data_IF_121973638245
#
_entry.id   IF_121973638245
#
_cell.length_a   1.000
_cell.length_b   1.000
_cell.length_c   1.000
_cell.angle_alpha   90.00
_cell.angle_beta   90.00
_cell.angle_gamma   90.00
#
_symmetry.space_group_name_H-M   'P 1'
#
loop_
_entity.id
_entity.type
_entity.pdbx_description
1 polymer ?
#
# COMPACT_ATOMS: atom_id res chain seq x y z
N UNK A 1 38.25 -31.88 -8.82
CA UNK A 1 36.89 -31.18 -8.54
C UNK A 1 36.99 -29.82 -9.76
N UNK A 2 36.40 -29.84 -10.64
CA UNK A 2 36.34 -28.74 -11.34
C UNK A 2 35.21 -27.52 -11.20
N UNK A 3 35.79 -26.44 -10.01
CA UNK A 3 34.80 -25.49 -10.08
C UNK A 3 34.38 -24.79 -10.99
N UNK A 4 33.62 -24.59 -11.77
CA UNK A 4 32.68 -23.87 -12.82
C UNK A 4 32.75 -22.24 -12.28
N UNK A 5 33.34 -21.19 -12.73
CA UNK A 5 33.30 -19.81 -11.97
C UNK A 5 31.68 -19.66 -12.63
N UNK A 6 31.36 -18.72 -11.28
CA UNK A 6 30.55 -17.98 -11.20
C UNK A 6 29.76 -17.43 -12.85
N UNK A 7 28.51 -17.49 -13.20
CA UNK A 7 28.49 -16.71 -14.12
C UNK A 7 28.57 -14.99 -14.39
N UNK A 8 28.42 -14.51 -15.28
CA UNK A 8 28.54 -13.35 -15.20
C UNK A 8 27.23 -12.56 -15.80
N UNK A 9 26.47 -12.69 -14.58
CA UNK A 9 25.35 -11.79 -14.82
C UNK A 9 25.63 -10.79 -15.59
N UNK A 10 24.83 -10.17 -16.56
CA UNK A 10 24.96 -9.39 -17.51
C UNK A 10 24.14 -7.82 -16.57
N UNK A 11 25.55 -6.86 -17.34
CA UNK A 11 25.59 -5.44 -16.44
C UNK A 11 24.37 -4.37 -16.29
N UNK A 12 23.71 -5.18 -17.91
CA UNK A 12 22.31 -4.46 -18.58
C UNK A 12 21.00 -4.74 -17.41
N UNK A 13 20.74 -6.22 -17.27
CA UNK A 13 19.99 -6.30 -16.78
C UNK A 13 19.86 -5.71 -15.19
N UNK A 14 20.97 -5.76 -14.18
CA UNK A 14 21.10 -5.35 -12.87
C UNK A 14 20.97 -3.66 -13.13
N UNK A 15 21.16 -3.13 -14.23
CA UNK A 15 20.86 -1.73 -14.37
C UNK A 15 18.88 -1.19 -14.40
N UNK A 16 18.07 -2.34 -15.42
CA UNK A 16 17.05 -2.35 -15.37
C UNK A 16 16.25 -2.67 -13.77
N UNK A 17 16.52 -3.89 -13.10
CA UNK A 17 16.18 -4.15 -12.13
C UNK A 17 16.29 -2.65 -10.66
N UNK A 18 17.84 -2.65 -11.03
CA UNK A 18 17.32 -1.27 -10.00
C UNK A 18 16.59 -0.29 -10.56
N UNK A 19 16.83 0.37 -11.94
CA UNK A 19 15.81 1.11 -12.13
C UNK A 19 14.17 0.81 -11.91
N UNK A 20 13.80 -0.57 -12.01
CA UNK A 20 12.33 -0.70 -11.72
C UNK A 20 12.29 -1.10 -10.17
N UNK A 21 12.86 -0.94 -9.30
CA UNK A 21 12.90 -0.88 -7.88
C UNK A 21 13.50 0.57 -7.33
N UNK A 22 13.60 1.06 -8.18
CA UNK A 22 13.52 3.10 -7.42
C UNK A 22 12.37 3.44 -8.34
N UNK A 23 11.55 2.65 -9.24
CA UNK A 23 10.82 2.95 -9.59
C UNK A 23 9.29 2.59 -9.13
N UNK A 24 9.72 1.66 -8.24
CA UNK A 24 8.62 0.85 -7.32
C UNK A 24 8.37 1.37 -6.24
N UNK A 25 9.74 1.65 -5.68
CA UNK A 25 9.62 2.51 -4.58
C UNK A 25 9.13 4.55 -5.00
N UNK A 26 9.43 5.12 -5.60
CA UNK A 26 9.02 6.16 -5.98
C UNK A 26 7.09 6.25 -6.60
N UNK A 27 6.64 4.97 -7.19
CA UNK A 27 5.23 4.45 -7.00
C UNK A 27 4.60 4.06 -5.53
N UNK A 28 5.39 3.32 -5.15
CA UNK A 28 4.80 3.19 -3.30
C UNK A 28 4.93 4.31 -2.67
N UNK A 29 5.74 5.51 -2.38
CA UNK A 29 5.93 6.35 -1.65
C UNK A 29 4.98 7.71 -2.51
N UNK A 30 5.24 7.99 -3.49
CA UNK A 30 3.95 8.61 -4.14
C UNK A 30 2.29 8.41 -4.37
N UNK A 31 2.44 7.35 -4.82
CA UNK A 31 1.40 6.83 -5.11
C UNK A 31 0.32 6.75 -3.60
N UNK A 32 0.87 5.76 -2.34
CA UNK A 32 0.46 5.84 -1.54
C UNK A 32 0.30 7.07 -0.54
N UNK A 33 0.91 7.79 -0.51
CA UNK A 33 1.10 9.09 -0.26
C UNK A 33 -0.01 9.82 -0.63
N UNK A 34 0.23 10.34 -2.24
CA UNK A 34 -1.25 11.10 -3.07
C UNK A 34 -2.62 10.43 -2.67
N UNK A 35 -2.53 9.14 -2.53
CA UNK A 35 -4.14 8.28 -2.61
C UNK A 35 -4.79 8.21 -1.25
N UNK A 36 -3.80 8.19 -0.03
CA UNK A 36 -4.00 8.59 1.29
C UNK A 36 -4.15 9.90 1.43
N UNK A 37 -3.59 10.51 1.03
CA UNK A 37 -4.21 11.76 1.15
C UNK A 37 -5.27 12.62 0.37
N UNK A 38 -5.59 12.04 -0.68
CA UNK A 38 -6.63 12.41 -1.61
C UNK A 38 -7.49 11.96 -0.80
N UNK A 39 -7.63 10.77 0.07
CA UNK A 39 -8.55 9.95 0.47
C UNK A 39 -8.87 10.82 1.81
N UNK A 40 -8.18 10.98 2.85
CA UNK A 40 -8.28 12.21 3.51
C UNK A 40 -8.95 13.88 3.25
N UNK A 41 -8.21 14.06 1.89
CA UNK A 41 -8.90 15.43 1.34
C UNK A 41 -11.14 15.15 0.57
N UNK A 42 -11.07 14.07 0.44
CA UNK A 42 -12.46 13.68 -0.06
C UNK A 42 -13.04 13.37 1.33
N UNK A 43 -12.42 12.81 2.59
CA UNK A 43 -13.12 12.69 4.23
C UNK A 43 -12.91 14.26 4.22
N UNK A 44 -13.89 15.19 3.74
CA UNK A 44 -13.87 16.78 3.98
C UNK A 44 -13.89 16.83 5.64
N UNK A 45 -12.98 18.02 5.70
CA UNK A 45 -12.79 18.55 7.02
C UNK A 45 -14.07 18.89 7.27
N UNK A 46 -15.09 18.06 7.55
CA UNK A 46 -16.44 18.59 8.32
C UNK A 46 -15.73 19.36 10.14
N UNK A 47 -14.92 20.60 9.63
CA UNK A 47 -15.31 21.86 10.56
C UNK A 47 -16.58 22.02 10.23
N UNK A 48 -17.59 21.92 10.46
CA UNK A 48 -18.47 22.73 10.63
C UNK A 48 -18.15 22.48 12.33
N UNK A 49 -18.03 23.69 13.05
CA UNK A 49 -18.59 23.92 14.05
C UNK A 49 -19.09 23.30 15.11
N UNK A 50 -19.63 22.00 15.45
CA UNK A 50 -20.69 21.42 15.96
C UNK A 50 -20.76 22.23 16.91
N UNK A 51 -22.07 22.60 17.60
CA UNK A 51 -22.31 22.82 18.71
C UNK A 51 -21.80 22.26 20.08
N UNK A 52 -20.91 22.86 20.90
CA UNK A 52 -20.17 21.75 21.90
C UNK A 52 -21.70 21.45 22.99
N UNK A 53 -22.06 20.02 22.52
CA UNK A 53 -23.33 19.70 23.15
C UNK A 53 -22.93 19.25 24.78
N UNK A 54 -23.50 19.39 25.71
CA UNK A 54 -22.89 19.01 26.95
C UNK A 54 -23.17 17.49 26.99
N UNK A 55 -22.28 16.29 27.83
CA UNK A 55 -22.29 15.15 27.64
C UNK A 55 -23.38 14.73 28.03
N UNK A 56 -24.45 15.11 28.45
CA UNK A 56 -26.09 14.13 28.89
C UNK A 56 -26.85 14.09 27.23
N UNK A 57 -26.39 14.87 26.56
CA UNK A 57 -27.25 15.18 25.04
C UNK A 57 -26.68 14.92 24.33
N UNK A 58 -25.22 13.92 24.28
CA UNK A 58 -24.47 13.16 23.47
C UNK A 58 -25.34 11.95 23.07
N UNK A 59 -25.48 11.17 21.83
CA UNK A 59 -25.84 10.36 21.74
C UNK A 59 -25.20 8.97 21.45
N UNK A 60 -24.78 8.76 23.07
CA UNK A 60 -23.67 7.80 23.09
C UNK A 60 -24.58 7.07 24.48
N UNK A 61 -24.15 5.95 24.90
CA UNK A 61 -24.64 4.49 25.66
C UNK A 61 -24.28 5.44 27.42
N UNK A 62 -24.93 5.14 28.25
CA UNK A 62 -24.63 5.30 29.38
C UNK A 62 -22.81 5.09 30.36
N UNK A 63 -22.17 3.74 29.80
CA UNK A 63 -21.27 3.27 29.82
C UNK A 63 -20.06 4.33 29.34
N UNK A 64 -20.54 4.56 28.20
CA UNK A 64 -19.76 5.14 27.32
C UNK A 64 -19.66 6.89 28.26
N UNK A 65 -20.69 7.06 28.17
CA UNK A 65 -20.75 8.38 29.00
C UNK A 65 -20.06 8.50 30.76
N UNK A 66 -20.17 7.62 31.26
CA UNK A 66 -19.44 7.35 32.94
C UNK A 66 -17.92 7.83 32.57
N UNK A 67 -17.32 7.01 31.39
CA UNK A 67 -16.16 6.79 31.15
C UNK A 67 -15.35 7.91 30.47
N UNK A 68 -15.89 8.70 29.74
CA UNK A 68 -16.05 9.79 29.23
C UNK A 68 -15.66 11.33 30.32
N UNK A 69 -16.65 11.19 31.40
CA UNK A 69 -16.92 12.10 32.26
C UNK A 69 -15.58 11.96 33.16
N UNK A 70 -14.95 10.04 33.90
CA UNK A 70 -14.16 10.20 34.49
C UNK A 70 -12.87 10.73 33.83
N UNK A 71 -13.00 10.93 32.33
CA UNK A 71 -12.01 11.00 31.62
C UNK A 71 -11.70 12.62 31.41
N UNK A 72 -12.85 13.50 31.45
CA UNK A 72 -12.77 14.87 31.38
C UNK A 72 -12.76 15.44 33.19
N UNK A 73 -13.30 14.79 34.26
CA UNK A 73 -12.47 14.97 35.49
C UNK A 73 -11.44 14.86 35.90
N UNK A 74 -10.31 13.44 35.02
CA UNK A 74 -8.85 13.47 35.42
C UNK A 74 -8.40 14.69 34.25
N UNK A 75 -8.69 15.21 33.66
CA UNK A 75 -8.05 16.36 32.52
C UNK A 75 -7.54 15.90 31.63
N UNK A 76 -7.79 14.55 31.32
CA UNK A 76 -7.37 13.72 30.26
C UNK A 76 -7.70 13.73 28.65
N UNK A 77 -8.77 14.31 28.92
CA UNK A 77 -9.65 14.94 27.55
C UNK A 77 -10.74 15.65 27.86
N UNK A 78 -10.86 16.80 26.74
CA UNK A 78 -12.24 18.07 27.22
C UNK A 78 -13.65 17.22 26.48
N UNK A 79 -14.68 18.43 26.56
CA UNK A 79 -15.98 18.24 26.22
C UNK A 79 -15.52 18.20 24.89
N UNK A 80 -14.51 19.54 23.98
CA UNK A 80 -14.95 19.52 23.11
C UNK A 80 -14.36 18.01 22.14
N UNK A 81 -12.94 17.25 22.77
CA UNK A 81 -12.21 16.24 22.26
C UNK A 81 -13.73 15.47 22.09
N UNK A 82 -14.22 14.76 23.02
CA UNK A 82 -15.56 14.19 23.10
C UNK A 82 -16.19 14.28 22.15
N UNK A 83 -16.86 15.30 22.11
CA UNK A 83 -17.88 15.81 20.78
C UNK A 83 -17.35 15.81 19.83
N UNK A 84 -16.24 15.77 19.27
CA UNK A 84 -15.53 15.85 17.99
C UNK A 84 -15.36 13.97 17.98
N UNK A 85 -15.26 13.50 18.84
CA UNK A 85 -15.16 11.73 18.92
C UNK A 85 -16.44 11.17 18.42
N UNK A 86 -17.19 11.65 18.95
CA UNK A 86 -18.28 11.18 18.63
C UNK A 86 -19.28 11.15 17.61
N UNK A 87 -19.14 12.68 17.14
CA UNK A 87 -19.51 13.06 15.57
C UNK A 87 -18.83 12.08 14.80
N UNK A 88 -17.49 12.22 14.68
CA UNK A 88 -16.80 11.31 13.68
C UNK A 88 -16.91 9.64 13.86
N UNK A 89 -17.58 9.17 15.20
CA UNK A 89 -18.12 7.94 14.76
C UNK A 89 -19.07 7.76 14.63
N UNK A 90 -20.45 8.64 14.30
CA UNK A 90 -21.78 8.21 13.51
C UNK A 90 -21.75 7.61 12.52
N UNK A 91 -22.46 6.51 12.58
CA UNK A 91 -22.51 5.62 11.44
C UNK A 91 -23.33 6.45 10.24
N UNK A 92 -22.32 6.91 8.90
CA UNK A 92 -22.83 7.47 7.90
C UNK A 92 -22.69 6.52 6.96
N UNK A 93 -23.47 6.40 5.98
CA UNK A 93 -23.95 5.57 4.70
C UNK A 93 -22.64 6.00 4.00
N UNK A 94 -21.60 6.83 3.57
CA UNK A 94 -20.91 8.08 2.62
C UNK A 94 -20.01 7.32 3.17
N UNK A 95 -19.25 6.86 4.26
CA UNK A 95 -17.88 6.58 4.80
C UNK A 95 -17.00 5.56 4.22
N UNK A 96 -17.93 5.03 2.91
CA UNK A 96 -17.29 3.68 2.60
C UNK A 96 -17.63 3.48 0.74
N UNK A 97 -17.58 5.43 0.23
CA UNK A 97 -17.86 5.41 -0.98
C UNK A 97 -16.29 4.50 -2.14
N UNK A 98 -16.44 3.12 -2.60
CA UNK A 98 -15.99 2.59 -2.96
C UNK A 98 -15.19 3.84 -4.64
N UNK A 99 -14.08 3.92 -4.22
CA UNK A 99 -13.37 4.44 -5.38
C UNK A 99 -13.02 3.56 -6.76
N UNK A 100 -13.56 3.60 -7.41
CA UNK A 100 -13.69 2.94 -9.18
C UNK A 100 -11.92 3.12 -9.29
N UNK A 101 -11.73 4.32 -9.51
CA UNK A 101 -10.34 4.46 -9.85
C UNK A 101 -8.98 3.95 -8.61
N UNK A 102 -9.25 4.26 -7.57
CA UNK A 102 -8.43 3.26 -6.75
C UNK A 102 -8.36 1.49 -7.01
N UNK A 103 -9.96 0.89 -7.47
CA UNK A 103 -9.99 -0.03 -7.69
C UNK A 103 -9.09 -0.96 -9.35
N UNK A 104 -9.30 0.51 -9.70
CA UNK A 104 -8.58 0.17 -11.30
C UNK A 104 -6.84 0.30 -11.06
N UNK A 105 -6.42 1.52 -10.31
CA UNK A 105 -5.25 1.90 -9.71
C UNK A 105 -4.52 0.58 -9.12
N UNK A 106 -5.09 -0.21 -8.67
CA UNK A 106 -4.74 -1.36 -8.34
C UNK A 106 -4.74 -2.68 -8.94
N UNK A 107 -5.41 -3.13 -9.82
CA UNK A 107 -5.50 -3.55 -10.98
C UNK A 107 -4.72 -3.47 -11.78
N UNK A 108 -3.95 -2.14 -12.45
CA UNK A 108 -3.11 -1.54 -12.98
C UNK A 108 -1.71 -2.11 -12.51
N UNK A 109 -1.41 -1.63 -11.32
CA UNK A 109 -0.20 -2.13 -10.54
C UNK A 109 0.19 -3.75 -10.46
N UNK A 110 -0.89 -4.37 -10.36
CA UNK A 110 -1.11 -6.07 -10.61
C UNK A 110 -0.66 -6.42 -12.02
N UNK A 111 -1.09 -5.73 -13.24
CA UNK A 111 -0.77 -5.98 -14.21
C UNK A 111 0.60 -6.21 -14.42
N UNK A 112 1.36 -4.54 -14.25
CA UNK A 112 2.78 -3.66 -13.96
C UNK A 112 3.61 -4.95 -13.77
N UNK A 113 2.86 -5.43 -12.54
CA UNK A 113 4.26 -6.08 -12.00
C UNK A 113 4.07 -7.99 -12.23
N UNK A 114 3.47 -8.18 -12.71
CA UNK A 114 3.13 -9.65 -13.23
C UNK A 114 3.46 -9.55 -14.87
N UNK A 115 3.66 -8.20 -15.96
CA UNK A 115 4.12 -8.46 -17.11
C UNK A 115 5.68 -7.93 -17.11
N UNK A 116 5.99 -7.65 -15.91
CA UNK A 116 7.35 -7.07 -15.44
C UNK A 116 8.16 -8.88 -15.13
N UNK A 117 7.73 -9.65 -14.36
CA UNK A 117 8.27 -11.24 -13.81
C UNK A 117 8.27 -11.85 -14.93
N UNK A 118 6.91 -12.02 -15.94
CA UNK A 118 6.72 -12.83 -17.14
C UNK A 118 8.00 -12.22 -17.81
N UNK A 119 8.18 -10.83 -18.10
CA UNK A 119 9.80 -10.60 -19.20
C UNK A 119 10.93 -10.96 -18.61
N UNK A 120 11.08 -11.11 -17.14
CA UNK A 120 12.69 -11.14 -16.93
C UNK A 120 12.29 -12.79 -16.42
N UNK A 121 11.46 -13.43 -15.99
CA UNK A 121 11.33 -14.83 -16.57
C UNK A 121 11.76 -15.95 -17.44
N UNK A 122 11.11 -15.13 -18.57
CA UNK A 122 11.88 -15.54 -19.93
C UNK A 122 13.38 -15.53 -20.41
N UNK A 123 13.70 -14.60 -19.91
CA UNK A 123 15.26 -14.51 -19.86
C UNK A 123 16.34 -15.37 -19.41
N UNK A 124 15.96 -15.76 -18.09
CA UNK A 124 16.95 -17.05 -17.24
C UNK A 124 16.57 -18.00 -17.36
N UNK A 125 14.94 -18.60 -17.89
CA UNK A 125 14.50 -19.89 -18.35
C UNK A 125 15.36 -20.43 -19.45
N UNK A 126 15.84 -19.44 -20.35
CA UNK A 126 16.19 -19.67 -22.02
C UNK A 126 17.89 -20.35 -21.51
N UNK A 127 18.17 -18.89 -21.12
CA UNK A 127 19.87 -19.20 -20.26
C UNK A 127 19.50 -20.86 -19.52
N UNK A 128 19.31 -21.10 -18.64
CA UNK A 128 19.00 -22.59 -18.07
C UNK A 128 18.84 -23.50 -19.13
N UNK A 129 17.67 -23.47 -20.07
CA UNK A 129 17.42 -24.20 -21.02
C UNK A 129 19.22 -24.86 -22.11
N UNK A 130 19.44 -23.32 -22.49
CA UNK A 130 20.17 -23.75 -23.01
C UNK A 130 21.74 -24.34 -22.04
N UNK A 131 21.83 -23.80 -21.39
CA UNK A 131 22.82 -24.45 -19.83
C UNK A 131 22.39 -26.03 -20.10
N UNK A 132 21.15 -26.35 -19.68
CA UNK A 132 20.61 -27.72 -18.80
C UNK A 132 20.69 -28.86 -20.51
N UNK A 133 20.06 -28.18 -21.78
CA UNK A 133 20.17 -28.84 -22.95
C UNK A 133 20.49 -28.01 -24.35
N UNK A 134 21.66 -27.41 -24.18
CA UNK A 134 21.61 -27.23 -25.62
C UNK A 134 22.69 -28.07 -25.89
N UNK A 135 22.83 -28.03 -27.32
CA UNK A 135 23.47 -28.95 -28.03
C UNK A 135 25.40 -29.14 -27.44
N UNK A 136 25.27 -30.22 -27.41
CA UNK A 136 26.60 -30.89 -26.76
C UNK A 136 27.33 -31.90 -28.35
N UNK A 137 27.00 -31.22 -29.21
CA UNK A 137 27.36 -31.58 -30.15
C UNK A 137 28.83 -31.07 -31.27
N UNK A 138 30.04 -30.51 -31.31
CA UNK A 138 31.05 -31.80 -31.84
C UNK A 138 32.38 -31.56 -30.93
N UNK A 139 32.76 -32.10 -30.10
CA UNK A 139 33.85 -32.34 -30.42
C UNK A 139 34.39 -33.65 -29.36
N UNK A 140 33.87 -35.51 -30.16
CA UNK A 140 34.46 -36.17 -30.10
C UNK A 140 34.65 -36.87 -31.35
N UNK A 141 35.43 -36.63 -32.51
CA UNK A 141 36.36 -36.94 -33.49
C UNK A 141 36.98 -35.91 -34.03
N UNK A 142 38.41 -35.73 -33.68
CA UNK A 142 39.21 -36.71 -35.13
C UNK A 142 40.42 -35.86 -34.30
#
# INVERSE_FOLDING_TARGET
MHYAAPPRQSRRGQMVDALFIVLLLFVTLFVTTFMMQLEESDTESGTSASEIVPLSDLPINDTEREQFQKMIDSGMTDLETVNQSVAASEPRDDKYEISVAALLGTLALLVGYLTFVYRTSFREYREVVEYKFGPRYEEVES
#
